data_IF_829024638657
#
_entry.id   IF_829024638657
#
_cell.length_a   1.000
_cell.length_b   1.000
_cell.length_c   1.000
_cell.angle_alpha   90.00
_cell.angle_beta   90.00
_cell.angle_gamma   90.00
#
_symmetry.space_group_name_H-M   'P 1'
#
loop_
_entity.id
_entity.type
_entity.pdbx_description
1 polymer ?
#
# COMPACT_ATOMS: atom_id res chain seq x y z
N UNK A 1 -20.32 9.22 8.42
CA UNK A 1 -19.64 7.46 7.97
C UNK A 1 -20.87 6.76 8.54
N UNK A 2 -21.92 6.14 7.97
CA UNK A 2 -23.00 5.75 8.49
C UNK A 2 -22.43 4.37 8.97
N UNK A 3 -23.66 3.88 10.46
CA UNK A 3 -22.95 2.59 11.04
C UNK A 3 -23.05 1.64 10.40
N UNK A 4 -23.63 1.18 9.21
CA UNK A 4 -23.80 -0.15 8.67
C UNK A 4 -21.94 0.07 7.88
N UNK A 5 -21.52 0.96 7.53
CA UNK A 5 -19.89 0.75 6.96
C UNK A 5 -18.89 0.74 8.08
N UNK A 6 -19.12 1.24 8.81
CA UNK A 6 -18.10 1.01 10.03
C UNK A 6 -18.21 -0.31 10.24
N UNK A 7 -19.79 -1.03 10.84
CA UNK A 7 -19.76 -2.97 11.20
C UNK A 7 -19.16 -3.52 10.00
N UNK A 8 -19.65 -3.15 8.42
CA UNK A 8 -18.36 -3.86 7.70
C UNK A 8 -16.89 -3.58 7.37
N UNK A 9 -16.61 -2.91 8.01
CA UNK A 9 -15.18 -2.37 8.20
C UNK A 9 -14.49 -3.60 9.35
N UNK A 10 -15.13 -3.34 10.70
CA UNK A 10 -14.73 -3.97 11.73
C UNK A 10 -14.97 -5.66 10.99
N UNK A 11 -15.44 -5.99 10.29
CA UNK A 11 -16.37 -7.85 10.40
C UNK A 11 -14.68 -7.80 9.46
N UNK A 12 -14.44 -6.88 8.69
CA UNK A 12 -13.12 -7.12 7.23
C UNK A 12 -12.09 -7.46 8.16
N UNK A 13 -12.06 -6.45 8.93
CA UNK A 13 -10.77 -6.30 9.51
C UNK A 13 -10.38 -7.72 10.47
N UNK A 14 -11.31 -8.01 11.19
CA UNK A 14 -11.82 -9.22 11.84
C UNK A 14 -11.23 -10.59 10.97
N UNK A 15 -11.52 -10.78 9.33
CA UNK A 15 -11.89 -11.85 8.73
C UNK A 15 -10.16 -11.71 8.64
N UNK A 16 -9.25 -9.99 8.37
CA UNK A 16 -7.97 -10.28 8.32
C UNK A 16 -7.07 -10.90 9.25
N UNK A 17 -7.74 -10.23 10.58
CA UNK A 17 -6.82 -11.00 11.83
C UNK A 17 -6.86 -12.43 11.63
N UNK A 18 -7.83 -12.88 11.29
CA UNK A 18 -8.06 -14.67 10.90
C UNK A 18 -7.08 -15.15 9.62
N UNK A 19 -6.74 -14.26 8.89
CA UNK A 19 -6.13 -14.87 7.86
C UNK A 19 -6.84 -14.92 6.69
N UNK A 20 -7.97 -14.66 6.93
CA UNK A 20 -9.52 -14.86 5.47
C UNK A 20 -9.29 -13.76 4.85
N UNK A 21 -8.09 -13.21 4.62
CA UNK A 21 -7.87 -11.81 3.99
C UNK A 21 -8.51 -11.88 2.06
N UNK A 22 -8.95 -13.62 1.69
CA UNK A 22 -9.79 -13.54 0.21
C UNK A 22 -11.38 -13.29 0.31
N UNK A 23 -11.77 -13.82 1.66
CA UNK A 23 -12.86 -13.69 2.10
C UNK A 23 -13.61 -11.78 2.57
N UNK A 24 -12.50 -11.63 3.25
CA UNK A 24 -12.32 -9.85 3.12
C UNK A 24 -12.44 -9.32 1.94
N UNK A 25 -11.98 -9.76 0.76
CA UNK A 25 -11.95 -8.89 -0.14
C UNK A 25 -12.73 -9.01 -0.92
N UNK A 26 -14.00 -9.94 -0.65
CA UNK A 26 -15.10 -10.37 -1.40
C UNK A 26 -16.06 -9.40 -1.08
N UNK A 27 -15.83 -9.70 0.58
CA UNK A 27 -16.93 -8.07 1.38
C UNK A 27 -17.05 -7.14 0.49
N UNK A 28 -15.27 -6.33 0.77
CA UNK A 28 -14.95 -5.03 0.09
C UNK A 28 -15.71 -4.97 -1.00
N UNK A 29 -15.80 -5.89 -1.97
CA UNK A 29 -16.00 -5.75 -3.09
C UNK A 29 -17.99 -5.10 -3.22
N UNK A 30 -18.71 -6.16 -2.84
CA UNK A 30 -19.72 -6.00 -2.11
C UNK A 30 -20.51 -4.02 -1.97
N UNK A 31 -19.44 -4.47 -0.65
CA UNK A 31 -19.49 -2.90 -0.30
C UNK A 31 -18.90 -1.88 -1.17
N UNK A 32 -18.04 -1.68 -2.30
CA UNK A 32 -17.64 -1.03 -2.96
C UNK A 32 -18.79 -0.57 -3.86
N UNK A 33 -19.91 -1.14 -4.41
CA UNK A 33 -21.10 -0.67 -4.85
C UNK A 33 -22.06 0.41 -4.11
N UNK A 34 -21.59 0.61 -2.55
CA UNK A 34 -22.68 0.69 -2.10
C UNK A 34 -22.14 2.08 -1.43
N UNK A 35 -20.69 2.11 -1.05
CA UNK A 35 -19.90 3.51 -0.67
C UNK A 35 -20.17 4.59 -0.89
N UNK A 36 -19.74 5.71 -0.36
CA UNK A 36 -19.94 7.22 -0.97
C UNK A 36 -18.59 7.73 -1.02
N UNK A 37 -18.15 7.12 0.06
CA UNK A 37 -16.80 7.46 0.32
C UNK A 37 -15.62 6.66 -0.45
N UNK A 38 -15.30 6.56 -1.32
CA UNK A 38 -14.66 5.77 -2.09
C UNK A 38 -13.13 5.91 -1.94
N UNK A 39 -12.36 7.21 -0.78
CA UNK A 39 -11.22 7.37 -0.42
C UNK A 39 -10.73 5.73 0.37
N UNK A 40 -11.58 5.78 1.67
CA UNK A 40 -11.17 5.02 2.29
C UNK A 40 -11.14 3.63 2.14
N UNK A 41 -12.47 3.33 1.52
CA UNK A 41 -12.95 1.97 0.79
C UNK A 41 -11.79 1.54 0.14
N UNK A 42 -10.98 2.40 -1.04
CA UNK A 42 -9.96 2.28 -1.72
C UNK A 42 -8.77 1.74 -1.10
N UNK A 43 -8.38 2.65 0.26
CA UNK A 43 -7.29 2.16 1.65
C UNK A 43 -7.29 0.95 1.88
N UNK A 44 -9.05 0.28 1.97
CA UNK A 44 -9.27 -0.82 2.73
C UNK A 44 -8.67 -1.80 1.83
N UNK A 45 -9.36 -1.79 0.44
CA UNK A 45 -9.21 -2.99 -0.42
C UNK A 45 -7.55 -2.90 -0.46
N UNK A 46 -6.72 -1.62 -0.88
CA UNK A 46 -5.42 -1.82 -0.88
C UNK A 46 -4.38 -2.38 0.19
N UNK A 47 -4.86 -2.43 1.89
CA UNK A 47 -4.40 -3.10 2.62
C UNK A 47 -4.97 -4.68 2.84
N UNK A 48 -6.20 -4.86 2.33
CA UNK A 48 -6.53 -6.39 2.00
C UNK A 48 -5.59 -7.35 1.18
N UNK A 49 -5.46 -6.52 -0.11
CA UNK A 49 -4.76 -6.94 -1.41
C UNK A 49 -3.14 -6.95 -0.64
N UNK A 50 -2.69 -6.16 -0.19
CA UNK A 50 -1.08 -6.03 0.25
C UNK A 50 -0.84 -7.51 0.92
N UNK A 51 -1.76 -7.97 1.82
CA UNK A 51 -1.81 -8.64 3.22
C UNK A 51 -2.22 -10.03 1.94
N UNK A 52 -2.96 -10.31 1.59
CA UNK A 52 -3.38 -11.74 0.03
C UNK A 52 -1.56 -11.59 -0.32
N UNK A 53 -1.49 -11.01 -0.70
CA UNK A 53 0.09 -10.67 -1.75
C UNK A 53 1.37 -11.21 -0.40
N UNK A 54 0.92 -11.23 0.57
CA UNK A 54 2.32 -11.67 1.62
C UNK A 54 1.59 -12.89 1.80
N UNK A 55 1.08 -13.48 1.98
CA UNK A 55 0.13 -15.08 2.52
C UNK A 55 0.40 -15.48 0.59
N UNK A 56 0.99 -15.16 -0.34
CA UNK A 56 0.99 -16.22 -1.49
C UNK A 56 2.40 -16.31 -1.90
N UNK A 57 2.69 -17.46 -1.62
CA UNK A 57 3.37 -18.57 -2.25
C UNK A 57 4.20 -18.45 -3.36
N UNK A 58 3.31 -18.35 -4.52
CA UNK A 58 4.09 -18.17 -5.67
C UNK A 58 3.89 -16.69 -6.01
N UNK A 59 5.36 -16.67 -6.67
CA UNK A 59 5.60 -15.09 -7.36
C UNK A 59 4.61 -14.70 -8.31
N UNK A 60 3.94 -15.29 -9.08
CA UNK A 60 3.04 -14.65 -9.97
C UNK A 60 1.87 -13.84 -9.62
N UNK A 61 1.37 -14.86 -8.44
CA UNK A 61 0.12 -14.32 -8.34
C UNK A 61 0.23 -12.98 -7.34
N UNK A 62 1.51 -13.58 -6.26
CA UNK A 62 1.67 -12.38 -5.08
C UNK A 62 1.60 -11.06 -6.35
N UNK A 63 2.54 -10.90 -7.48
CA UNK A 63 2.71 -9.43 -7.76
C UNK A 63 1.76 -9.32 -8.95
N UNK A 64 0.38 -9.85 -9.00
CA UNK A 64 -1.03 -9.73 -9.14
C UNK A 64 -1.69 -9.13 -8.20
N UNK A 65 -1.65 -9.33 -7.38
CA UNK A 65 -2.37 -9.16 -5.93
C UNK A 65 -1.65 -7.68 -5.36
N UNK A 66 -0.35 -7.42 -5.38
CA UNK A 66 0.42 -6.48 -5.58
C UNK A 66 0.26 -5.16 -6.22
N UNK A 67 0.11 -5.45 -7.58
CA UNK A 67 -0.26 -4.63 -9.09
C UNK A 67 -1.41 -4.24 -8.55
N UNK A 68 -2.54 -5.11 -8.14
CA UNK A 68 -4.69 -4.68 -7.62
C UNK A 68 -4.02 -3.87 -6.68
N UNK A 69 -3.48 -4.01 -5.27
CA UNK A 69 -3.11 -3.25 -4.13
C UNK A 69 -3.03 -1.58 -4.12
N UNK A 70 -2.13 -1.61 -5.18
CA UNK A 70 -1.26 -0.28 -5.81
C UNK A 70 -2.02 -0.03 -6.94
N UNK A 71 -2.83 -0.33 -7.34
CA UNK A 71 -3.97 0.30 -8.20
C UNK A 71 -5.18 0.98 -7.14
N UNK A 72 -5.45 0.19 -6.19
CA UNK A 72 -6.40 0.89 -5.31
C UNK A 72 -5.83 2.10 -4.84
N UNK A 73 -4.47 1.64 -4.24
CA UNK A 73 -3.65 2.95 -2.82
C UNK A 73 -3.62 4.41 -4.15
N UNK A 74 -3.65 4.21 -5.44
CA UNK A 74 -3.13 4.85 -5.79
C UNK A 74 -4.74 5.61 -6.36
N UNK A 75 -5.82 5.00 -6.61
CA UNK A 75 -7.13 5.71 -6.78
C UNK A 75 -7.30 6.80 -5.27
N UNK A 76 -7.20 5.99 -3.97
CA UNK A 76 -7.39 6.23 -3.01
C UNK A 76 -6.76 7.70 -2.53
N UNK A 77 -5.30 8.09 -3.17
CA UNK A 77 -4.38 8.50 -3.52
C UNK A 77 -5.10 9.90 -3.75
N UNK A 78 -5.33 10.11 -5.15
CA UNK A 78 -6.00 10.71 -6.43
C UNK A 78 -7.08 11.14 -5.65
N UNK A 79 -8.04 10.65 -4.87
CA UNK A 79 -9.38 11.31 -4.11
C UNK A 79 -9.20 12.07 -2.68
N UNK A 80 -8.09 11.45 -1.99
CA UNK A 80 -7.41 11.96 -1.05
C UNK A 80 -5.70 11.63 -0.69
N UNK A 81 -5.32 13.11 -1.35
CA UNK A 81 -3.87 13.07 -1.22
C UNK A 81 -3.12 13.22 -0.19
N UNK A 82 -3.62 13.71 1.12
CA UNK A 82 -3.28 13.87 2.26
C UNK A 82 -3.04 13.33 3.64
N UNK A 83 -4.08 12.18 3.17
CA UNK A 83 -3.80 10.97 4.09
C UNK A 83 -3.27 10.19 4.35
N UNK A 84 -2.59 10.16 5.46
CA UNK A 84 -1.09 9.78 5.90
C UNK A 84 -1.49 8.25 5.88
N UNK A 85 -2.47 7.79 6.10
CA UNK A 85 -3.01 5.98 6.11
C UNK A 85 -2.64 5.83 4.81
N UNK A 86 -3.57 6.13 3.22
CA UNK A 86 -3.10 5.89 2.15
C UNK A 86 -1.69 6.04 1.28
N UNK A 87 -1.20 7.23 2.20
CA UNK A 87 0.50 7.24 1.61
C UNK A 87 1.08 6.45 2.17
N UNK A 88 0.71 5.64 3.51
CA UNK A 88 1.87 4.28 3.82
C UNK A 88 1.24 3.44 2.92
N UNK A 89 0.13 3.11 2.95
CA UNK A 89 -0.55 1.77 1.98
C UNK A 89 0.29 1.91 0.61
N UNK A 90 0.87 3.25 -0.02
CA UNK A 90 1.12 3.03 -1.44
C UNK A 90 2.26 2.74 -1.32
N UNK A 91 3.19 3.62 -0.08
CA UNK A 91 4.84 3.20 -0.22
C UNK A 91 4.68 1.81 0.14
N UNK A 92 4.11 1.13 0.69
CA UNK A 92 4.12 -0.56 1.04
C UNK A 92 4.25 -1.15 -0.02
N UNK A 93 3.07 -0.89 -0.86
CA UNK A 93 2.86 -1.73 -1.87
C UNK A 93 3.69 -1.44 -3.07
N UNK A 94 3.82 -0.17 -3.62
CA UNK A 94 5.05 0.39 -4.31
C UNK A 94 6.47 0.07 -3.91
N UNK A 95 6.89 -0.49 -2.55
CA UNK A 95 7.79 -0.85 -2.46
C UNK A 95 8.24 -1.93 -1.99
N UNK A 96 7.17 -2.45 -1.91
CA UNK A 96 7.16 -4.59 -2.08
C UNK A 96 7.23 -5.11 -3.69
N UNK A 97 6.07 -3.85 -4.74
CA UNK A 97 6.44 -4.08 -6.27
C UNK A 97 7.81 -4.07 -6.52
N UNK A 98 8.65 -2.67 -5.89
CA UNK A 98 9.98 -2.66 -6.41
C UNK A 98 10.43 -3.67 -6.27
N UNK A 99 10.51 -4.54 -5.29
CA UNK A 99 11.73 -5.50 -4.68
C UNK A 99 11.02 -7.09 -5.59
N UNK A 100 9.98 -7.40 -5.94
CA UNK A 100 10.05 -8.02 -6.77
C UNK A 100 9.93 -7.51 -8.67
N UNK A 101 10.24 -6.21 -9.02
CA UNK A 101 10.41 -5.70 -10.27
C UNK A 101 11.97 -5.79 -10.56
N UNK A 102 12.01 -5.99 -11.96
CA UNK A 102 13.55 -6.20 -12.79
C UNK A 102 13.94 -5.05 -12.53
N UNK A 103 15.47 -4.48 -12.72
CA UNK A 103 16.37 -3.64 -12.56
C UNK A 103 15.56 -2.07 -12.91
N UNK A 104 15.11 -2.17 -14.24
CA UNK A 104 14.30 -0.54 -14.84
C UNK A 104 13.25 -0.12 -13.76
N UNK A 105 12.23 -0.86 -13.62
CA UNK A 105 10.96 -0.79 -12.58
C UNK A 105 11.51 -0.46 -11.82
N UNK A 106 12.50 -1.23 -10.90
CA UNK A 106 13.00 -0.91 -9.63
C UNK A 106 13.29 0.20 -9.41
N UNK A 107 14.24 1.16 -9.98
CA UNK A 107 14.53 2.29 -10.51
C UNK A 107 13.52 3.54 -10.51
N UNK A 108 12.37 3.27 -11.43
CA UNK A 108 10.93 3.74 -11.94
C UNK A 108 10.22 3.85 -10.10
N UNK A 109 10.08 3.19 -9.81
CA UNK A 109 9.06 2.38 -8.28
C UNK A 109 9.99 3.21 -7.07
N UNK A 110 11.01 3.02 -7.05
CA UNK A 110 12.16 4.13 -6.91
C UNK A 110 11.76 5.41 -6.11
N UNK A 111 11.95 5.84 -7.38
CA UNK A 111 11.99 7.03 -7.26
C UNK A 111 9.88 7.70 -6.77
N UNK A 112 8.97 7.03 -7.27
CA UNK A 112 7.93 7.10 -6.90
C UNK A 112 7.29 6.66 -5.46
N UNK A 113 8.44 5.60 -5.06
CA UNK A 113 8.31 5.31 -3.20
C UNK A 113 8.82 6.78 -2.62
N UNK A 114 9.89 7.11 -2.88
CA UNK A 114 10.55 8.17 -2.56
C UNK A 114 9.87 9.48 -2.04
N UNK A 115 9.04 9.96 -3.65
CA UNK A 115 8.42 10.95 -3.40
C UNK A 115 7.45 11.15 -2.30
N UNK A 116 6.47 10.04 -2.40
CA UNK A 116 5.29 9.41 -1.82
C UNK A 116 5.52 9.51 0.11
N UNK A 117 6.71 8.94 0.04
CA UNK A 117 7.53 8.62 1.47
C UNK A 117 7.90 10.17 2.28
N UNK A 118 8.82 11.20 1.44
CA UNK A 118 8.87 12.20 1.32
C UNK A 118 7.59 13.52 1.91
N UNK A 119 6.79 12.86 1.29
CA UNK A 119 5.25 13.58 1.49
C UNK A 119 4.73 13.34 2.74
N UNK A 120 4.86 11.91 2.79
CA UNK A 120 4.11 11.54 3.90
C UNK A 120 4.71 11.89 5.15
N UNK A 121 6.42 11.45 5.24
CA UNK A 121 7.29 12.42 6.45
C UNK A 121 7.01 13.43 6.62
N UNK A 122 6.19 14.41 6.03
CA UNK A 122 6.38 15.74 6.30
C UNK A 122 5.21 15.95 6.35
N UNK A 123 3.93 15.29 6.49
CA UNK A 123 2.82 14.70 7.12
C UNK A 123 2.82 14.35 8.26
N UNK A 124 3.60 13.63 9.18
CA UNK A 124 3.58 13.13 10.14
C UNK A 124 5.42 12.83 10.35
N UNK A 125 5.94 13.46 11.00
CA UNK A 125 7.50 13.41 11.19
C UNK A 125 8.19 12.51 11.88
N UNK A 126 7.05 12.68 13.00
CA UNK A 126 7.02 11.10 13.61
C UNK A 126 6.68 10.06 13.98
N UNK A 127 6.07 9.49 13.04
CA UNK A 127 5.80 8.38 12.68
C UNK A 127 7.14 7.42 12.56
N UNK A 128 7.40 6.41 13.88
CA UNK A 128 8.38 5.44 13.85
C UNK A 128 8.49 4.56 12.37
N UNK A 129 7.23 4.39 11.65
CA UNK A 129 7.03 3.44 10.58
C UNK A 129 7.85 4.09 9.49
N UNK A 130 7.30 5.40 8.88
CA UNK A 130 7.18 5.85 8.05
C UNK A 130 9.12 6.41 8.43
N UNK A 131 9.92 6.88 9.52
CA UNK A 131 10.98 6.93 9.59
C UNK A 131 12.00 5.60 9.16
N UNK A 132 11.21 4.47 9.49
CA UNK A 132 11.91 2.83 9.50
C UNK A 132 11.78 3.26 7.62
N UNK A 133 10.80 3.24 7.24
CA UNK A 133 10.77 2.87 5.47
C UNK A 133 11.65 3.23 5.21
N UNK A 134 12.31 4.80 5.48
CA UNK A 134 13.07 6.18 4.93
C UNK A 134 14.17 5.26 5.46
N UNK A 135 14.58 4.78 6.88
CA UNK A 135 15.89 3.93 6.50
C UNK A 135 16.31 3.06 5.83
N UNK A 136 15.31 2.13 5.81
CA UNK A 136 15.12 1.07 4.76
C UNK A 136 15.25 1.11 2.96
N UNK A 137 14.98 2.15 2.80
CA UNK A 137 14.88 2.77 1.17
C UNK A 137 16.43 3.14 1.41
N UNK A 138 16.67 4.08 2.24
CA UNK A 138 18.21 4.96 1.95
C UNK A 138 19.39 3.28 2.30
N UNK A 139 18.95 2.52 3.11
CA UNK A 139 19.91 1.50 2.60
C UNK A 139 20.20 0.56 1.58
N UNK A 140 18.74 0.15 1.50
CA UNK A 140 19.02 -0.67 -0.21
C UNK A 140 19.37 0.09 -1.60
N UNK A 141 19.81 1.90 -1.55
CA UNK A 141 19.97 2.45 -2.45
C UNK A 141 21.46 2.50 -1.84
N UNK A 142 21.75 3.00 -1.26
CA UNK A 142 23.31 2.39 -0.52
C UNK A 142 24.25 1.52 -0.98
N UNK A 143 23.54 -0.22 -0.54
CA UNK A 143 24.13 -0.95 -0.89
C UNK A 143 24.40 -1.57 -2.14
N UNK A 144 22.94 -0.95 -2.94
CA UNK A 144 22.96 -2.19 -4.02
C UNK A 144 23.62 -1.42 -5.45
N UNK A 145 24.11 -0.38 -5.16
CA UNK A 145 24.82 0.40 -6.36
C UNK A 145 23.63 0.58 -7.46
N UNK A 146 22.37 0.78 -7.07
CA UNK A 146 21.31 1.59 -7.67
C UNK A 146 21.82 2.76 -7.35
N UNK A 147 22.15 3.60 -8.26
CA UNK A 147 21.98 5.27 -8.95
C UNK A 147 21.92 6.23 -8.16
N UNK A 148 23.45 6.76 -7.47
CA UNK A 148 23.67 7.80 -6.96
C UNK A 148 22.58 8.82 -6.83
N UNK A 149 21.58 8.92 -8.12
CA UNK A 149 20.96 9.62 -8.51
C UNK A 149 19.07 9.78 -7.42
N UNK A 150 19.32 8.63 -7.08
CA UNK A 150 18.13 8.05 -5.82
C UNK A 150 18.57 8.96 -4.65
N UNK A 151 19.86 9.02 -4.27
CA UNK A 151 20.16 9.57 -2.66
C UNK A 151 20.08 11.46 -3.24
N UNK A 152 20.56 12.04 -3.89
CA UNK A 152 20.75 13.30 -4.33
C UNK A 152 19.08 13.33 -4.23
#
# INVERSE_FOLDING_TARGET
>A
MDSFTESIYSEVDELVDEYHCREAYKKLEVLGAIVVDKAEWHRKCAEVCYMISNMEEKDQERVEWLKKGRQHALYAHDLNSTSVPILKILCSTTGRLAEESGIRDKINLGFEFKTYLDRAVALQPSSFELLHMRGRFTYQVCTRRICRALIS
#
